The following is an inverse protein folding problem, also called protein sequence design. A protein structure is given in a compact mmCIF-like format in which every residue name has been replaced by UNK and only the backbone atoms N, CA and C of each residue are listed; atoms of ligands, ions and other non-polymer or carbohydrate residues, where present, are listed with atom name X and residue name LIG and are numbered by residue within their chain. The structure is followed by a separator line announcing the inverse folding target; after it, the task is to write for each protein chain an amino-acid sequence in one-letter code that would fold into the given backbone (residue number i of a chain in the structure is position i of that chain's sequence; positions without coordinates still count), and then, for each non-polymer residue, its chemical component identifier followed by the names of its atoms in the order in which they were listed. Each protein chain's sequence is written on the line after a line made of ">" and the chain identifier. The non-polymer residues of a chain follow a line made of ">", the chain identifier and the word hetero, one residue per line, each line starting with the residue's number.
data_IF_596521982630
#
_entry.id   IF_596521982630
#
_cell.length_a   1.000
_cell.length_b   1.000
_cell.length_c   1.000
_cell.angle_alpha   90.00
_cell.angle_beta   90.00
_cell.angle_gamma   90.00
#
_symmetry.space_group_name_H-M   'P 1'
#
loop_
_entity.id
_entity.type
_entity.pdbx_description
1 polymer ?
#
# COMPACT_ATOMS: atom_id res chain seq x y z
N UNK A 1 4.25 -10.86 -3.61
CA UNK A 1 2.74 -11.69 -3.41
C UNK A 1 1.54 -11.68 -2.66
N UNK A 2 0.85 -11.23 -2.98
CA UNK A 2 -0.34 -11.28 -1.80
C UNK A 2 -0.79 -12.51 -1.28
N UNK A 3 -1.10 -12.56 -0.32
CA UNK A 3 -1.23 -13.88 0.39
C UNK A 3 -2.24 -14.73 -0.18
N UNK A 4 -3.28 -14.16 -1.29
CA UNK A 4 -3.99 -14.63 -1.65
C UNK A 4 -3.98 -15.94 -3.21
N UNK A 5 -2.84 -15.63 -3.37
CA UNK A 5 -2.15 -16.73 -4.34
C UNK A 5 -1.68 -18.10 -3.87
N UNK A 6 -1.65 -18.12 -2.25
CA UNK A 6 -1.37 -18.92 -2.03
C UNK A 6 -2.29 -20.08 -1.36
N UNK A 7 -2.26 -21.73 -1.59
CA UNK A 7 -3.40 -22.22 -1.64
C UNK A 7 -3.29 -23.02 -0.36
N UNK A 8 -2.19 -22.84 0.70
CA UNK A 8 -2.03 -23.26 1.92
C UNK A 8 -2.07 -22.20 2.49
N UNK A 9 -2.75 -21.07 2.53
CA UNK A 9 -3.00 -19.84 3.65
C UNK A 9 -3.80 -18.72 2.78
N UNK A 10 -5.29 -19.33 2.64
CA UNK A 10 -6.23 -17.84 1.98
C UNK A 10 -6.17 -17.40 2.46
N UNK A 11 -5.88 -16.71 3.69
CA UNK A 11 -5.96 -15.53 4.36
C UNK A 11 -5.32 -15.04 5.94
N UNK A 12 -4.49 -13.86 5.84
CA UNK A 12 -4.12 -13.70 7.04
C UNK A 12 -4.64 -13.12 8.21
N UNK A 13 -5.04 -12.74 9.44
CA UNK A 13 -5.26 -12.21 10.85
C UNK A 13 -4.38 -11.44 10.96
N UNK A 14 -4.08 -10.03 10.86
CA UNK A 14 -3.16 -9.00 11.33
C UNK A 14 -3.78 -7.78 11.93
N UNK A 15 -3.53 -6.68 12.68
CA UNK A 15 -3.38 -5.82 12.77
C UNK A 15 -3.48 -4.90 11.64
N UNK A 16 -4.24 -3.78 11.16
CA UNK A 16 -4.55 -2.87 10.58
C UNK A 16 -3.49 -1.43 10.96
N UNK A 17 -4.07 -1.58 11.89
CA UNK A 17 -3.12 -0.58 12.59
C UNK A 17 -2.28 -0.84 13.48
N UNK A 18 -0.93 -0.20 13.53
CA UNK A 18 -0.19 -0.56 14.51
C UNK A 18 0.67 0.68 15.20
N UNK A 19 0.24 0.48 16.94
CA UNK A 19 0.84 1.50 17.14
C UNK A 19 2.14 1.52 18.18
N UNK A 20 2.97 2.37 18.09
CA UNK A 20 4.54 2.44 18.48
C UNK A 20 4.70 3.50 19.43
N UNK A 21 4.21 3.24 20.78
CA UNK A 21 4.79 4.23 21.97
C UNK A 21 6.00 4.80 21.67
N UNK A 22 5.99 6.52 22.44
CA UNK A 22 7.22 7.08 22.48
C UNK A 22 8.33 6.16 22.99
N UNK A 23 9.13 6.44 22.85
CA UNK A 23 10.83 6.45 23.41
C UNK A 23 11.57 7.57 23.44
N UNK A 24 13.38 7.28 23.88
CA UNK A 24 13.91 8.38 24.30
C UNK A 24 14.70 9.38 22.68
N UNK A 25 13.91 7.88 22.00
CA UNK A 25 14.97 9.09 20.20
C UNK A 25 13.47 9.04 19.54
N UNK A 26 12.18 8.67 19.96
CA UNK A 26 11.25 9.03 18.71
C UNK A 26 9.77 9.07 19.62
N UNK A 27 9.15 10.08 19.19
CA UNK A 27 7.55 10.18 19.42
C UNK A 27 6.75 8.78 19.34
N UNK A 28 5.47 8.73 19.70
CA UNK A 28 4.80 8.42 19.53
C UNK A 28 4.06 8.18 18.29
N UNK A 29 3.77 7.29 17.51
CA UNK A 29 3.19 7.20 16.77
C UNK A 29 2.30 5.70 16.10
N UNK A 30 1.76 6.17 15.02
CA UNK A 30 0.50 4.96 14.36
C UNK A 30 0.77 4.80 13.28
N UNK A 31 1.25 3.72 12.96
CA UNK A 31 1.80 3.35 11.52
C UNK A 31 0.43 2.43 11.30
N UNK A 32 0.16 2.56 9.92
CA UNK A 32 -0.89 1.90 8.67
C UNK A 32 -0.52 1.09 7.69
N UNK A 33 -1.17 0.13 7.63
CA UNK A 33 -0.92 -0.91 6.51
C UNK A 33 -2.68 -1.17 6.07
N UNK A 34 -3.51 -0.79 5.42
CA UNK A 34 -4.50 -1.16 4.99
C UNK A 34 -4.89 -1.25 3.82
N UNK A 35 -6.10 -2.24 3.11
CA UNK A 35 -6.28 -1.79 1.47
C UNK A 35 -7.75 -2.15 1.60
N UNK A 36 -9.02 -1.28 1.35
CA UNK A 36 -10.47 -1.62 1.60
C UNK A 36 -10.91 -3.00 0.50
N UNK A 37 -10.11 -2.92 -0.63
CA UNK A 37 -10.09 -3.87 -1.81
C UNK A 37 -9.95 -5.26 -1.39
N UNK A 38 -9.24 -5.90 -0.20
CA UNK A 38 -9.01 -6.90 0.70
C UNK A 38 -10.47 -7.24 0.85
N UNK A 39 -11.63 -6.85 1.69
CA UNK A 39 -12.88 -6.94 2.07
C UNK A 39 -14.12 -7.04 1.60
N UNK A 40 -14.21 -6.45 0.59
CA UNK A 40 -15.22 -6.00 -0.12
C UNK A 40 -15.22 -6.11 -1.92
N UNK A 41 -13.98 -6.44 -2.12
CA UNK A 41 -13.49 -6.39 -3.73
C UNK A 41 -13.25 -5.11 -3.84
N UNK A 42 -12.88 -5.14 -5.43
CA UNK A 42 -13.13 -4.04 -7.01
C UNK A 42 -13.20 -4.40 -7.65
N UNK A 43 -14.14 -3.55 -9.12
CA UNK A 43 -13.96 -4.12 -10.18
C UNK A 43 -13.49 -5.44 -10.56
N UNK A 44 -12.45 -5.68 -11.53
CA UNK A 44 -11.78 -6.87 -11.66
C UNK A 44 -11.13 -8.00 -10.82
N UNK A 45 -11.00 -7.35 -9.34
CA UNK A 45 -10.50 -8.10 -8.66
C UNK A 45 -11.58 -8.53 -7.51
N UNK A 46 -12.25 -9.50 -7.33
CA UNK A 46 -13.54 -10.13 -6.42
C UNK A 46 -12.99 -10.21 -5.42
N UNK A 47 -13.87 -9.80 -4.53
CA UNK A 47 -13.43 -10.35 -2.99
C UNK A 47 -12.84 -12.36 -3.12
N UNK A 48 -12.17 -12.80 -2.42
CA UNK A 48 -11.80 -14.07 -2.19
C UNK A 48 -12.76 -14.10 -1.13
N UNK A 49 -14.13 -15.35 -2.02
CA UNK A 49 -14.89 -15.89 -0.91
C UNK A 49 -14.11 -16.55 0.33
N UNK A 50 -12.70 -16.96 0.80
CA UNK A 50 -12.53 -17.95 1.96
C UNK A 50 -12.14 -16.84 2.93
N UNK A 51 -12.25 -15.74 2.65
CA UNK A 51 -12.13 -14.71 3.71
C UNK A 51 -13.28 -14.58 4.10
N UNK A 52 -13.70 -14.46 6.04
CA UNK A 52 -14.71 -14.62 6.50
C UNK A 52 -15.06 -13.04 6.40
N UNK A 53 -16.72 -13.40 6.55
CA UNK A 53 -17.33 -12.09 6.77
C UNK A 53 -16.91 -11.04 7.93
N UNK A 54 -16.56 -10.01 7.61
CA UNK A 54 -16.20 -8.91 8.18
C UNK A 54 -17.14 -8.35 9.36
N UNK A 55 -17.32 -8.13 10.54
CA UNK A 55 -18.24 -8.11 11.32
C UNK A 55 -18.44 -6.31 11.67
N UNK A 56 -19.61 -6.30 12.03
CA UNK A 56 -20.60 -4.71 11.88
C UNK A 56 -19.28 -3.82 12.46
N UNK A 57 -18.99 -3.66 13.71
CA UNK A 57 -17.76 -3.51 14.50
C UNK A 57 -16.30 -3.11 13.75
N UNK A 58 -15.85 -4.52 12.80
CA UNK A 58 -15.00 -4.25 12.11
C UNK A 58 -14.95 -3.30 10.83
N UNK A 59 -16.46 -3.35 10.36
CA UNK A 59 -16.85 -2.64 9.14
C UNK A 59 -17.30 -1.02 9.41
N UNK A 60 -17.36 -0.67 10.32
CA UNK A 60 -17.69 0.45 10.74
C UNK A 60 -16.45 1.14 11.92
N UNK A 61 -15.28 0.33 12.22
CA UNK A 61 -14.12 0.48 12.50
C UNK A 61 -13.42 0.99 10.59
N UNK A 62 -13.76 -0.10 9.95
CA UNK A 62 -13.20 0.40 8.19
C UNK A 62 -13.84 1.37 7.77
N UNK A 63 -14.83 1.98 7.90
CA UNK A 63 -15.52 2.97 7.54
C UNK A 63 -15.28 4.48 7.87
N UNK A 64 -14.95 3.70 9.47
CA UNK A 64 -14.26 5.46 10.37
C UNK A 64 -12.55 6.11 9.65
N UNK A 65 -11.87 4.72 9.30
CA UNK A 65 -10.33 5.26 9.11
C UNK A 65 -10.87 5.62 7.41
N UNK A 66 -11.69 5.30 6.73
CA UNK A 66 -11.99 6.08 5.13
C UNK A 66 -12.40 7.58 5.25
N UNK A 67 -13.56 7.47 6.36
CA UNK A 67 -14.04 9.03 6.07
C UNK A 67 -13.23 9.63 7.11
N UNK A 68 -11.91 9.24 8.11
CA UNK A 68 -11.36 10.30 8.52
C UNK A 68 -10.36 10.83 7.00
N UNK A 69 -10.00 9.37 6.73
CA UNK A 69 -9.09 10.02 5.35
C UNK A 69 -9.37 11.05 4.56
N UNK A 70 -10.58 10.78 4.11
CA UNK A 70 -11.58 12.09 3.18
C UNK A 70 -11.51 12.82 3.49
N UNK A 71 -12.29 13.27 5.17
CA UNK A 71 -12.08 14.34 5.69
C UNK A 71 -10.62 15.23 5.99
N UNK A 72 -9.74 14.70 6.18
CA UNK A 72 -8.65 15.50 6.30
C UNK A 72 -7.47 15.04 5.51
N UNK A 73 -8.12 14.53 4.06
CA UNK A 73 -7.09 14.86 2.74
C UNK A 73 -6.65 15.90 2.46
N UNK A 74 -5.66 15.52 1.91
CA UNK A 74 -4.93 16.87 0.74
C UNK A 74 -5.09 16.73 -0.25
N UNK A 75 -5.91 17.61 -1.20
CA UNK A 75 -5.71 17.76 -2.29
C UNK A 75 -3.77 17.92 -3.18
N UNK A 76 -3.76 17.28 -3.91
CA UNK A 76 -2.70 18.19 -4.55
C UNK A 76 -2.62 18.19 -5.66
N UNK A 77 -2.07 19.61 -6.74
CA UNK A 77 -1.86 19.96 -7.46
C UNK A 77 -0.82 19.03 -8.43
N UNK A 78 -1.23 18.05 -8.43
CA UNK A 78 0.64 17.37 -8.70
C UNK A 78 0.66 17.30 -10.65
N UNK A 79 1.65 18.43 -10.90
CA UNK A 79 2.06 18.48 -11.95
C UNK A 79 2.93 17.69 -12.83
N UNK A 80 3.83 18.37 -14.35
CA UNK A 80 4.50 17.20 -14.56
C UNK A 80 5.71 17.77 -14.28
N UNK A 81 6.86 17.21 -13.99
CA UNK A 81 7.85 17.25 -13.15
C UNK A 81 7.89 17.53 -11.41
N UNK A 82 7.09 17.30 -11.10
CA UNK A 82 6.97 17.19 -9.63
C UNK A 82 7.23 15.87 -8.90
N UNK A 83 7.47 16.03 -7.96
CA UNK A 83 8.06 14.44 -7.27
C UNK A 83 7.60 14.70 -5.62
N UNK A 84 6.78 13.64 -5.34
CA UNK A 84 5.85 13.49 -4.26
C UNK A 84 6.32 12.08 -3.43
N UNK A 85 6.89 12.36 -2.29
CA UNK A 85 7.44 12.04 -1.21
C UNK A 85 6.44 10.97 -0.12
N UNK A 86 6.50 10.10 -0.06
CA UNK A 86 5.47 9.21 0.66
C UNK A 86 6.05 8.78 2.16
N UNK A 87 5.81 8.71 2.70
CA UNK A 87 5.95 7.88 3.97
C UNK A 87 4.88 6.68 4.19
N UNK A 88 4.73 5.57 3.36
CA UNK A 88 3.85 4.52 3.18
C UNK A 88 3.08 4.09 4.11
N UNK A 89 4.27 4.32 5.79
CA UNK A 89 3.21 3.80 7.16
C UNK A 89 2.49 4.82 7.57
N UNK A 90 2.39 6.35 7.08
CA UNK A 90 2.06 7.48 8.44
C UNK A 90 0.93 7.87 6.91
N UNK A 91 0.57 7.58 5.81
CA UNK A 91 0.07 8.70 4.68
C UNK A 91 -0.73 7.17 3.78
N UNK A 92 -1.92 7.51 3.64
CA UNK A 92 -2.95 7.09 2.51
C UNK A 92 -2.81 7.85 1.48
N UNK A 93 -2.45 7.26 0.16
CA UNK A 93 -2.18 7.86 -0.99
C UNK A 93 -3.17 7.16 -1.84
N UNK A 94 -4.27 8.10 -2.92
CA UNK A 94 -5.22 8.01 -3.58
C UNK A 94 -5.40 9.03 -5.00
N UNK A 95 -6.08 8.72 -5.73
CA UNK A 95 -6.16 9.26 -6.97
C UNK A 95 -7.52 9.40 -7.48
N UNK A 96 -7.81 10.06 -8.23
CA UNK A 96 -9.23 10.71 -8.65
C UNK A 96 -9.28 10.10 -9.88
N UNK A 97 -10.50 9.43 -10.18
CA UNK A 97 -10.98 8.85 -11.76
C UNK A 97 -10.58 10.08 -12.65
N UNK A 98 -10.07 9.44 -13.30
CA UNK A 98 -9.68 9.86 -15.23
C UNK A 98 -9.85 9.39 -15.72
N UNK A 99 -10.07 9.64 -17.22
CA UNK A 99 -9.81 9.01 -18.16
C UNK A 99 -8.98 9.46 -19.70
N UNK A 100 -8.16 8.47 -20.14
CA UNK A 100 -7.28 8.35 -20.78
C UNK A 100 -7.36 9.00 -22.62
N UNK A 101 -6.65 10.10 -23.34
CA UNK A 101 -7.23 10.38 -24.20
C UNK A 101 -6.01 9.67 -24.93
N UNK A 102 -6.22 9.40 -26.54
CA UNK A 102 -4.84 9.34 -26.78
C UNK A 102 -3.26 10.50 -27.07
N UNK A 103 -3.80 11.45 -26.89
CA UNK A 103 -2.97 12.29 -27.42
C UNK A 103 -2.18 13.00 -25.56
N UNK A 104 -3.17 12.50 -24.27
CA UNK A 104 -3.70 12.82 -22.69
C UNK A 104 -3.16 11.29 -22.45
N UNK A 105 -2.01 10.83 -22.18
CA UNK A 105 -2.37 10.02 -20.56
C UNK A 105 -1.21 10.33 -19.65
N UNK A 106 -1.46 10.19 -18.33
CA UNK A 106 -1.03 10.12 -17.45
C UNK A 106 0.13 9.18 -16.96
N UNK A 107 1.10 9.51 -17.23
CA UNK A 107 2.42 8.71 -16.44
C UNK A 107 3.45 9.02 -15.72
N UNK A 108 3.69 8.04 -14.92
CA UNK A 108 3.87 8.28 -13.17
C UNK A 108 5.39 7.40 -13.14
N UNK A 109 6.24 7.23 -12.78
CA UNK A 109 7.38 6.73 -12.06
C UNK A 109 7.04 6.60 -10.73
N UNK A 110 7.45 5.54 -10.79
CA UNK A 110 7.09 5.15 -9.16
C UNK A 110 8.45 4.26 -8.35
N UNK A 111 9.00 4.47 -7.66
CA UNK A 111 10.31 3.94 -6.46
C UNK A 111 9.99 3.36 -5.25
N UNK A 112 9.50 2.21 -4.49
CA UNK A 112 9.62 2.42 -3.25
C UNK A 112 11.06 1.80 -2.47
N UNK A 113 11.12 2.93 -1.71
CA UNK A 113 12.75 3.46 -1.26
C UNK A 113 12.90 3.37 0.33
N UNK A 114 13.86 2.56 0.82
CA UNK A 114 13.81 2.20 2.26
C UNK A 114 15.34 2.29 2.36
N UNK A 115 15.56 3.25 3.39
CA UNK A 115 16.57 3.56 3.92
C UNK A 115 16.73 2.91 5.33
N UNK A 116 17.82 1.82 5.32
CA UNK A 116 18.00 1.24 6.51
C UNK A 116 18.59 1.91 7.88
N UNK A 117 18.66 3.03 8.28
CA UNK A 117 19.31 3.82 9.00
C UNK A 117 18.09 4.22 9.63
N UNK A 118 17.08 4.91 8.76
CA UNK A 118 16.02 6.08 9.32
C UNK A 118 14.71 5.33 9.41
N UNK A 119 14.48 4.11 8.33
CA UNK A 119 13.32 3.55 8.30
C UNK A 119 12.69 3.20 9.92
N UNK A 120 11.34 3.32 9.88
CA UNK A 120 10.77 2.58 10.88
C UNK A 120 10.55 1.36 11.51
N UNK A 121 10.65 0.96 12.49
CA UNK A 121 10.60 -0.30 12.81
C UNK A 121 9.72 -1.04 12.46
N UNK A 122 9.93 -2.18 11.31
CA UNK A 122 8.40 -2.96 10.44
C UNK A 122 8.14 -3.86 11.43
N UNK A 123 6.43 -3.42 12.00
CA UNK A 123 5.87 -4.50 12.63
C UNK A 123 6.17 -5.49 12.52
N UNK A 124 6.21 -6.58 13.72
CA UNK A 124 6.30 -8.42 13.48
C UNK A 124 5.34 -9.13 12.40
N UNK A 125 3.98 -8.35 12.73
CA UNK A 125 2.79 -9.19 11.53
C UNK A 125 3.46 -9.07 10.11
N UNK A 126 4.35 -7.59 9.68
CA UNK A 126 4.23 -6.91 8.07
C UNK A 126 5.80 -7.59 8.03
N UNK A 127 6.50 -7.94 8.79
CA UNK A 127 7.84 -8.33 8.52
C UNK A 127 8.29 -9.23 6.99
N UNK A 128 7.33 -10.23 6.83
CA UNK A 128 7.41 -11.10 6.07
C UNK A 128 6.74 -10.60 4.78
N UNK A 129 6.08 -9.58 4.71
CA UNK A 129 5.66 -8.85 3.72
C UNK A 129 6.92 -7.77 3.29
N UNK A 130 7.46 -7.54 4.48
CA UNK A 130 8.29 -6.38 3.85
C UNK A 130 10.21 -7.22 3.37
N UNK A 131 10.35 -8.39 3.69
CA UNK A 131 11.03 -9.07 3.41
C UNK A 131 11.21 -9.77 1.51
N UNK A 132 9.61 -9.65 1.55
CA UNK A 132 9.59 -10.09 0.01
C UNK A 132 10.10 -8.57 -0.97
N UNK A 133 9.85 -7.58 -0.13
CA UNK A 133 10.44 -6.17 -1.16
C UNK A 133 11.67 -5.75 -0.97
N UNK A 134 12.74 -6.10 0.29
CA UNK A 134 13.68 -5.37 1.05
C UNK A 134 14.72 -6.56 0.93
N UNK A 135 14.29 -7.61 1.62
CA UNK A 135 15.47 -8.64 1.88
C UNK A 135 16.35 -9.08 0.74
N UNK A 136 18.02 -9.10 0.56
CA UNK A 136 18.11 -10.05 -0.59
C UNK A 136 19.03 -8.66 -1.77
N UNK A 137 17.64 -7.79 -1.57
CA UNK A 137 17.82 -6.97 -3.22
C UNK A 137 19.15 -6.23 -3.03
N UNK A 138 20.15 -6.91 -4.54
CA UNK A 138 21.02 -6.28 -5.03
C UNK A 138 20.75 -4.89 -6.17
N UNK A 139 21.78 -4.07 -5.73
CA UNK A 139 21.41 -3.11 -7.19
C UNK A 139 21.40 -3.88 -8.47
N UNK A 140 21.95 -4.71 -8.83
CA UNK A 140 21.34 -5.53 -10.18
C UNK A 140 20.04 -6.53 -10.08
N UNK A 141 19.34 -6.41 -8.91
CA UNK A 141 18.16 -6.86 -8.72
C UNK A 141 17.24 -5.83 -8.89
N UNK A 142 17.01 -4.60 -8.77
CA UNK A 142 16.43 -3.39 -8.82
C UNK A 142 15.74 -2.96 -10.40
N UNK A 143 14.57 -3.12 -10.39
CA UNK A 143 13.89 -2.75 -11.92
C UNK A 143 13.46 -1.39 -12.13
N UNK A 144 14.40 -0.39 -12.62
CA UNK A 144 14.17 0.60 -13.16
C UNK A 144 13.35 0.88 -14.56
N UNK A 145 12.17 0.57 -14.69
CA UNK A 145 11.52 0.35 -16.19
C UNK A 145 11.63 1.56 -16.86
N UNK A 146 12.33 2.28 -17.85
CA UNK A 146 12.86 3.34 -18.68
C UNK A 146 11.75 3.29 -19.41
N UNK A 147 10.52 2.65 -19.65
CA UNK A 147 9.61 2.72 -20.66
C UNK A 147 8.16 2.25 -20.06
N UNK A 148 7.06 2.72 -20.38
CA UNK A 148 5.94 2.68 -19.56
C UNK A 148 5.29 1.47 -19.65
N UNK A 149 5.01 0.96 -18.65
CA UNK A 149 4.31 -0.18 -18.90
C UNK A 149 2.88 -0.51 -17.64
N UNK A 150 1.84 -0.77 -18.29
CA UNK A 150 1.03 -1.42 -17.63
C UNK A 150 0.73 -2.36 -16.71
N UNK A 151 1.07 -2.66 -15.00
CA UNK A 151 1.33 -3.63 -14.61
C UNK A 151 -0.43 -3.77 -14.48
N UNK A 152 -0.32 -5.43 -14.71
CA UNK A 152 -1.47 -6.46 -15.16
C UNK A 152 -1.29 -7.43 -13.59
N UNK A 153 -2.30 -8.04 -13.55
CA UNK A 153 -2.21 -9.08 -12.49
C UNK A 153 -1.14 -10.43 -13.35
N UNK A 154 -1.62 -10.60 -14.78
CA UNK A 154 -0.60 -11.09 -15.47
C UNK A 154 1.05 -10.53 -15.73
N UNK A 155 1.29 -9.53 -15.31
CA UNK A 155 2.54 -9.30 -15.34
C UNK A 155 2.89 -8.33 -14.48
N UNK A 156 3.08 -9.36 -13.84
CA UNK A 156 3.62 -8.72 -11.69
C UNK A 156 5.66 -8.92 -12.38
N UNK A 157 5.66 -7.62 -13.11
CA UNK A 157 7.18 -6.69 -12.82
C UNK A 157 7.47 -6.90 -11.73
N UNK A 158 8.41 -7.35 -11.40
CA UNK A 158 9.36 -6.81 -10.19
C UNK A 158 9.69 -5.71 -10.27
#
# INVERSE_FOLDING_TARGET
>A
MEVFDRPDKPYTKRPLLFHFPATGSNPERVALQYGRRYFVGFGALPRNPDIPPITEAQAEALDTVHFLGDKFCVNTDFQKGDIQYINNLAIFHARDGFTDTPEKRRHLLRLWLRDPENAWETPSALRWRWDQLYEGITPESQVFPLEPYIRSASNKGR
#
